data_IF_856509226896
#
_entry.id   IF_856509226896
#
_cell.length_a   1.000
_cell.length_b   1.000
_cell.length_c   1.000
_cell.angle_alpha   90.00
_cell.angle_beta   90.00
_cell.angle_gamma   90.00
#
_symmetry.space_group_name_H-M   'P 1'
#
loop_
_entity.id
_entity.type
_entity.pdbx_description
1 polymer ?
#
# COMPACT_ATOMS: atom_id res chain seq x y z
N UNK A 1 4.39 28.50 -8.75
CA UNK A 1 3.82 27.42 -9.73
C UNK A 1 2.80 26.58 -9.69
N UNK A 2 1.84 26.87 -10.68
CA UNK A 2 0.78 26.47 -10.65
C UNK A 2 0.54 24.71 -11.47
N UNK A 3 0.30 23.96 -10.78
CA UNK A 3 0.21 23.11 -11.46
C UNK A 3 -1.51 22.24 -11.73
N UNK A 4 -1.98 21.77 -12.63
CA UNK A 4 -3.69 21.17 -12.75
C UNK A 4 -3.26 20.06 -13.47
N UNK A 5 -4.28 19.41 -12.89
CA UNK A 5 -4.86 17.74 -13.55
C UNK A 5 -6.30 17.59 -13.63
N UNK A 6 -6.92 16.36 -14.55
CA UNK A 6 -8.14 16.34 -14.06
C UNK A 6 -8.19 14.93 -15.63
N UNK A 7 -9.12 14.49 -14.87
CA UNK A 7 -9.30 12.94 -15.89
C UNK A 7 -11.01 12.93 -15.73
N UNK A 8 -11.21 12.34 -16.80
CA UNK A 8 -12.57 11.54 -17.34
C UNK A 8 -12.35 10.33 -17.68
N UNK A 9 -13.12 9.30 -16.79
CA UNK A 9 -13.31 8.06 -17.51
C UNK A 9 -14.89 7.20 -17.46
N UNK A 10 -14.89 6.25 -17.87
CA UNK A 10 -16.10 5.77 -17.96
C UNK A 10 -15.76 4.06 -17.46
N UNK A 11 -16.58 3.35 -16.17
CA UNK A 11 -16.18 2.25 -15.92
C UNK A 11 -16.91 1.86 -16.69
N UNK A 12 -16.78 0.27 -17.72
CA UNK A 12 -17.25 -0.09 -18.60
C UNK A 12 -18.51 -1.47 -17.93
N UNK A 13 -17.60 -1.85 -16.56
CA UNK A 13 -18.38 -3.03 -15.73
C UNK A 13 -19.36 -2.40 -14.98
N UNK A 14 -19.15 -0.92 -13.80
CA UNK A 14 -20.30 -0.50 -13.46
C UNK A 14 -20.91 -0.03 -13.86
N UNK A 15 -20.86 0.74 -15.40
CA UNK A 15 -21.39 1.92 -16.04
C UNK A 15 -21.43 3.04 -15.66
N UNK A 16 -20.72 3.39 -14.75
CA UNK A 16 -20.56 5.35 -13.97
C UNK A 16 -19.53 5.75 -14.75
N UNK A 17 -19.63 7.01 -14.88
CA UNK A 17 -18.70 8.10 -14.82
C UNK A 17 -17.82 8.24 -13.41
N UNK A 18 -16.56 8.42 -13.93
CA UNK A 18 -15.35 8.60 -13.18
C UNK A 18 -15.29 9.96 -13.39
N UNK A 19 -14.88 10.69 -12.84
CA UNK A 19 -13.90 12.55 -13.05
C UNK A 19 -13.25 12.99 -11.81
N UNK A 20 -12.11 13.27 -11.94
CA UNK A 20 -11.65 14.33 -10.48
C UNK A 20 -10.55 15.21 -11.37
N UNK A 21 -10.13 16.24 -10.92
CA UNK A 21 -9.20 17.36 -10.64
C UNK A 21 -8.50 18.06 -10.00
N UNK A 22 -6.95 18.06 -9.90
CA UNK A 22 -6.71 18.58 -8.82
C UNK A 22 -5.58 19.78 -9.37
N UNK A 23 -5.50 20.44 -8.57
CA UNK A 23 -4.77 21.90 -8.29
C UNK A 23 -4.04 22.33 -7.67
N UNK A 24 -2.41 21.82 -7.23
CA UNK A 24 -1.02 21.88 -6.97
C UNK A 24 -0.87 23.64 -6.96
N UNK A 25 -0.43 24.56 -5.92
CA UNK A 25 0.18 25.58 -5.86
C UNK A 25 2.12 25.31 -4.72
N UNK A 26 2.58 25.40 -5.93
CA UNK A 26 4.19 25.43 -5.00
C UNK A 26 4.59 26.61 -4.43
N UNK A 27 4.30 26.49 -3.19
CA UNK A 27 4.89 27.60 -1.81
C UNK A 27 6.36 28.15 -2.24
N UNK A 28 7.41 26.92 -2.15
CA UNK A 28 8.59 26.93 -1.77
C UNK A 28 9.31 25.79 -2.86
N UNK A 29 10.06 25.77 -3.78
CA UNK A 29 10.47 24.61 -4.18
C UNK A 29 11.55 24.33 -3.60
N UNK A 30 12.69 25.20 -2.97
CA UNK A 30 13.58 24.45 -2.61
C UNK A 30 13.10 23.58 -1.62
N UNK A 31 12.16 23.82 -1.16
CA UNK A 31 11.65 22.81 0.25
C UNK A 31 10.93 22.16 0.07
N UNK A 32 10.76 21.79 -1.09
CA UNK A 32 9.24 21.38 -1.58
C UNK A 32 7.86 21.40 -1.19
N UNK A 33 7.73 22.80 -0.26
CA UNK A 33 6.29 23.61 0.01
C UNK A 33 5.39 23.34 -0.94
N UNK A 34 4.27 22.77 -0.75
CA UNK A 34 3.49 22.24 -1.77
C UNK A 34 2.15 22.49 -1.34
N UNK A 35 0.79 23.32 -1.44
CA UNK A 35 -0.83 23.30 -0.59
C UNK A 35 -1.47 22.70 -2.64
N UNK A 36 -2.24 21.50 -2.03
CA UNK A 36 -2.72 21.05 -3.56
C UNK A 36 -4.54 20.89 -2.74
N UNK A 37 -5.50 20.74 -3.38
CA UNK A 37 -6.71 20.78 -3.67
C UNK A 37 -7.04 19.82 -4.87
N UNK A 38 -8.14 18.57 -4.23
CA UNK A 38 -8.19 17.53 -5.32
C UNK A 38 -9.55 17.50 -5.12
N UNK A 39 -10.75 17.29 -6.11
CA UNK A 39 -11.72 16.76 -5.98
C UNK A 39 -11.89 15.03 -7.24
N UNK A 40 -12.83 14.74 -6.30
CA UNK A 40 -12.41 13.30 -7.28
C UNK A 40 -14.19 12.08 -6.96
N UNK A 41 -14.18 11.96 -7.77
CA UNK A 41 -15.53 10.88 -7.83
C UNK A 41 -15.18 9.73 -8.74
N UNK A 42 -14.73 8.35 -8.03
CA UNK A 42 -14.00 7.47 -8.50
C UNK A 42 -14.46 6.06 -7.72
N UNK A 43 -13.63 5.41 -8.18
CA UNK A 43 -14.07 3.75 -7.41
C UNK A 43 -12.51 3.67 -6.86
N UNK A 44 -12.49 2.91 -5.34
CA UNK A 44 -11.03 2.94 -5.09
C UNK A 44 -11.59 1.41 -4.05
N UNK A 45 -10.23 0.82 -3.93
CA UNK A 45 -10.24 -0.38 -3.14
C UNK A 45 -10.62 0.06 -1.78
N UNK A 46 -11.35 -1.19 -0.89
CA UNK A 46 -10.89 -0.65 0.63
C UNK A 46 -9.68 -1.63 0.91
N UNK A 47 -9.74 -0.60 2.27
CA UNK A 47 -8.44 -1.21 2.80
C UNK A 47 -7.44 -0.23 2.57
N UNK A 48 -6.95 0.38 3.54
CA UNK A 48 -5.78 1.14 3.69
C UNK A 48 -4.73 0.24 3.83
N UNK A 49 -3.30 -0.38 3.12
CA UNK A 49 -2.79 -0.34 3.90
C UNK A 49 -1.25 1.09 3.24
N UNK A 50 -0.37 0.94 4.50
CA UNK A 50 0.48 2.21 4.68
C UNK A 50 1.22 2.25 3.21
N UNK A 51 1.65 3.64 2.79
CA UNK A 51 2.40 3.80 1.90
C UNK A 51 2.68 2.82 0.51
N UNK A 52 1.90 2.57 -0.81
CA UNK A 52 2.44 1.91 -1.80
C UNK A 52 3.06 2.61 -2.75
N UNK A 53 4.19 2.52 -3.52
CA UNK A 53 4.35 3.43 -4.62
C UNK A 53 3.32 2.97 -5.41
N UNK A 54 3.41 4.16 -6.46
CA UNK A 54 2.61 4.00 -7.29
C UNK A 54 2.23 2.72 -8.39
N UNK A 55 3.18 2.08 -8.44
CA UNK A 55 3.37 0.43 -9.21
C UNK A 55 2.50 -0.38 -8.59
N UNK A 56 2.51 -0.15 -7.01
CA UNK A 56 2.17 -1.23 -5.93
C UNK A 56 0.65 -1.06 -5.86
N UNK A 57 0.54 0.51 -6.12
CA UNK A 57 -0.75 0.45 -5.72
C UNK A 57 -1.87 0.33 -7.25
N UNK A 58 -1.51 0.19 -8.22
CA UNK A 58 -2.02 -0.03 -9.39
C UNK A 58 -1.90 -1.94 -9.27
N UNK A 59 -1.06 -2.20 -8.88
CA UNK A 59 -1.10 -3.92 -8.43
C UNK A 59 -2.30 -4.41 -7.85
N UNK A 60 -2.19 -3.32 -6.54
CA UNK A 60 -3.27 -4.01 -5.66
C UNK A 60 -4.80 -3.83 -6.63
N UNK A 61 -4.85 -2.68 -6.89
CA UNK A 61 -6.09 -2.91 -8.12
C UNK A 61 -6.56 -3.99 -8.93
N UNK A 62 -5.67 -4.42 -9.32
CA UNK A 62 -5.94 -6.09 -10.26
C UNK A 62 -6.30 -7.14 -8.99
N UNK A 63 -5.73 -7.08 -7.59
CA UNK A 63 -6.32 -8.39 -6.97
C UNK A 63 -7.41 -7.97 -5.83
N UNK A 64 -7.47 -6.78 -6.04
CA UNK A 64 -9.05 -6.12 -5.02
C UNK A 64 -10.31 -6.52 -5.33
N UNK A 65 -11.18 -7.28 -4.19
CA UNK A 65 -12.12 -7.80 -4.71
C UNK A 65 -13.66 -6.73 -4.21
N UNK A 66 -13.26 -5.94 -3.20
CA UNK A 66 -14.27 -5.25 -2.66
C UNK A 66 -13.82 -3.88 -2.78
N UNK A 67 -14.65 -2.48 -3.15
CA UNK A 67 -14.26 -1.42 -3.71
C UNK A 67 -15.76 -0.54 -3.12
N UNK A 68 -15.61 0.67 -3.06
CA UNK A 68 -16.00 1.74 -2.76
C UNK A 68 -16.17 2.93 -3.81
N UNK A 69 -17.43 3.25 -3.68
CA UNK A 69 -17.51 4.69 -4.56
C UNK A 69 -17.26 5.84 -3.46
N UNK A 70 -16.61 6.85 -3.96
CA UNK A 70 -16.28 7.56 -3.19
C UNK A 70 -15.79 8.85 -4.24
N UNK A 71 -16.98 9.99 -3.55
CA UNK A 71 -16.93 11.47 -3.55
C UNK A 71 -15.63 11.90 -2.49
N UNK A 72 -14.85 12.34 -2.88
CA UNK A 72 -13.76 12.90 -1.99
C UNK A 72 -13.59 14.41 -2.49
N UNK A 73 -13.46 15.55 -1.68
CA UNK A 73 -12.58 16.58 -1.18
C UNK A 73 -11.35 16.54 -0.70
N UNK A 74 -10.26 16.79 -0.84
CA UNK A 74 -9.08 17.04 -0.14
C UNK A 74 -8.29 18.51 -0.36
N UNK A 75 -7.92 18.67 1.14
CA UNK A 75 -6.99 19.73 0.79
C UNK A 75 -5.35 19.28 1.23
N UNK A 76 -4.55 19.41 1.08
CA UNK A 76 -3.65 18.62 1.35
C UNK A 76 -2.11 19.72 1.42
N UNK A 77 -1.29 19.79 2.45
CA UNK A 77 -0.38 21.00 2.45
C UNK A 77 1.01 19.28 2.68
N UNK A 78 2.17 19.61 1.70
CA UNK A 78 3.49 18.64 1.45
C UNK A 78 4.52 19.78 2.00
N UNK A 79 5.21 19.14 3.12
CA UNK A 79 6.22 20.01 3.78
C UNK A 79 8.08 19.48 3.89
N UNK A 80 8.68 19.51 3.44
CA UNK A 80 9.69 19.51 4.01
C UNK A 80 10.85 20.05 4.80
N UNK A 81 10.18 19.64 6.33
CA UNK A 81 10.80 20.76 7.19
C UNK A 81 12.44 20.57 7.74
N UNK A 82 12.76 19.61 6.84
CA UNK A 82 14.22 19.40 6.99
C UNK A 82 15.08 18.24 5.98
N UNK A 83 16.22 18.03 5.57
CA UNK A 83 16.60 17.14 4.49
C UNK A 83 15.80 15.64 4.64
N UNK A 84 16.43 15.09 5.77
CA UNK A 84 15.38 13.87 6.50
C UNK A 84 14.03 13.56 6.31
N UNK A 85 13.26 14.51 6.64
CA UNK A 85 11.79 15.07 7.37
C UNK A 85 10.75 15.80 6.59
N UNK A 86 9.91 14.75 6.03
CA UNK A 86 9.14 15.27 5.35
C UNK A 86 7.54 15.06 6.06
N UNK A 87 7.00 16.14 5.78
CA UNK A 87 5.44 16.42 7.22
C UNK A 87 4.34 16.68 5.92
N UNK A 88 3.45 15.91 6.01
CA UNK A 88 2.27 15.87 5.09
C UNK A 88 0.91 16.22 6.08
N UNK A 89 0.32 17.21 5.87
CA UNK A 89 -1.26 17.10 6.19
C UNK A 89 -2.42 17.57 5.71
N UNK A 90 -3.26 16.82 5.99
CA UNK A 90 -4.72 16.90 4.83
C UNK A 90 -5.91 16.50 5.50
N UNK A 91 -6.85 17.27 4.83
CA UNK A 91 -8.33 17.74 5.37
C UNK A 91 -9.03 16.67 4.48
N UNK A 92 -9.37 16.28 4.83
CA UNK A 92 -10.66 15.35 3.34
C UNK A 92 -12.32 15.10 4.05
N UNK A 93 -13.01 14.99 3.15
CA UNK A 93 -14.34 15.07 3.15
C UNK A 93 -14.86 13.97 2.45
N UNK A 94 -15.24 12.99 2.88
CA UNK A 94 -15.47 11.76 1.81
C UNK A 94 -17.34 11.52 1.42
N UNK A 95 -17.80 11.18 1.15
CA UNK A 95 -19.18 10.95 1.02
C UNK A 95 -18.65 9.25 0.47
N UNK A 96 -18.67 7.67 1.32
CA UNK A 96 -18.50 6.76 0.81
C UNK A 96 -19.91 5.83 0.22
N UNK A 97 -20.05 4.96 -0.36
CA UNK A 97 -20.97 4.12 -0.91
C UNK A 97 -20.27 2.59 -1.45
N UNK A 98 -20.41 2.00 -0.16
CA UNK A 98 -19.89 0.14 -0.72
C UNK A 98 -20.61 -0.20 -1.71
N UNK A 99 -19.55 -0.80 -3.04
CA UNK A 99 -19.68 -1.49 -3.85
C UNK A 99 -19.82 -2.91 -3.40
N UNK A 100 -20.62 -3.36 -2.30
CA UNK A 100 -20.79 -4.55 -2.13
C UNK A 100 -21.74 -4.83 -0.94
N UNK A 101 -22.27 -5.84 -0.87
CA UNK A 101 -23.24 -5.63 0.28
C UNK A 101 -23.03 -6.18 1.79
N UNK A 102 -23.37 -5.33 2.51
CA UNK A 102 -22.95 -5.05 3.81
C UNK A 102 -23.67 -4.29 5.07
N UNK A 103 -23.85 -5.27 6.28
CA UNK A 103 -24.34 -4.48 7.61
C UNK A 103 -23.38 -4.55 8.41
N UNK A 104 -23.77 -3.41 9.25
CA UNK A 104 -22.96 -2.91 10.20
C UNK A 104 -23.79 -2.54 11.38
N UNK A 105 -23.84 -2.67 12.97
CA UNK A 105 -24.62 -3.12 14.13
C UNK A 105 -26.04 -3.52 13.39
N UNK A 106 -26.05 -4.57 12.82
CA UNK A 106 -27.62 -5.69 12.43
C UNK A 106 -28.32 -4.16 11.40
N UNK A 107 -27.76 -3.34 11.04
CA UNK A 107 -27.95 -2.72 9.94
C UNK A 107 -27.57 -2.50 8.77
N UNK A 108 -27.99 -2.42 7.34
CA UNK A 108 -27.67 -2.59 6.36
C UNK A 108 -26.74 -0.83 5.81
N UNK A 109 -25.31 -1.00 5.91
CA UNK A 109 -25.06 0.32 5.58
C UNK A 109 -24.85 0.63 4.36
N UNK A 110 -25.81 1.24 3.61
CA UNK A 110 -25.86 1.68 2.30
C UNK A 110 -24.76 2.86 1.82
N UNK A 111 -24.67 3.92 3.00
CA UNK A 111 -23.66 4.57 2.55
C UNK A 111 -23.04 5.42 3.70
N UNK A 112 -22.17 5.62 4.00
CA UNK A 112 -21.32 6.77 4.97
C UNK A 112 -20.56 7.94 4.63
N UNK A 113 -20.55 8.69 6.09
CA UNK A 113 -19.37 9.75 5.74
C UNK A 113 -18.33 9.42 6.37
N UNK A 114 -17.04 10.10 5.75
CA UNK A 114 -15.42 10.39 6.75
C UNK A 114 -15.01 11.37 6.80
N UNK A 115 -14.95 12.30 7.08
CA UNK A 115 -14.13 13.97 7.70
C UNK A 115 -13.10 13.46 8.08
N UNK A 116 -12.05 13.57 7.94
CA UNK A 116 -10.60 13.37 8.39
C UNK A 116 -9.77 14.27 8.47
N UNK A 117 -8.50 14.55 9.12
CA UNK A 117 -7.49 15.37 9.53
C UNK A 117 -6.88 14.22 9.33
N UNK A 118 -5.54 14.45 8.72
CA UNK A 118 -4.51 13.82 8.50
C UNK A 118 -3.14 14.15 8.41
N UNK A 119 -2.18 13.48 9.54
CA UNK A 119 -1.14 13.94 10.18
C UNK A 119 -0.03 12.92 9.07
N UNK A 120 0.94 13.04 8.30
CA UNK A 120 2.01 11.95 8.04
C UNK A 120 3.30 12.61 7.90
N UNK A 121 4.25 12.07 8.76
CA UNK A 121 5.72 11.95 9.12
C UNK A 121 6.14 10.98 8.21
N UNK A 122 7.71 11.66 7.83
CA UNK A 122 8.41 10.83 7.12
C UNK A 122 9.69 10.95 7.38
N UNK A 123 10.64 10.61 8.13
CA UNK A 123 11.87 10.57 8.73
C UNK A 123 12.57 9.34 7.80
N UNK A 124 13.83 9.92 6.59
CA UNK A 124 14.29 8.86 5.46
C UNK A 124 16.12 9.30 6.14
N UNK A 125 16.91 8.70 7.02
CA UNK A 125 18.08 8.93 7.41
C UNK A 125 19.37 8.85 6.47
N UNK A 126 19.47 9.83 6.14
CA UNK A 126 21.06 10.23 5.13
C UNK A 126 20.53 10.29 3.69
N UNK A 127 18.92 10.69 3.71
CA UNK A 127 18.23 11.01 2.48
C UNK A 127 18.96 12.12 1.56
N UNK A 128 19.48 12.09 0.24
CA UNK A 128 20.38 13.05 -0.64
C UNK A 128 18.97 13.39 -1.71
N UNK A 129 19.07 14.70 -1.44
CA UNK A 129 18.33 15.54 -2.74
C UNK A 129 18.66 16.20 -3.49
N UNK A 130 18.43 16.47 -5.24
CA UNK A 130 18.71 17.43 -6.19
C UNK A 130 17.64 18.20 -6.26
N UNK A 131 17.83 19.18 -7.06
CA UNK A 131 17.01 20.14 -7.87
C UNK A 131 17.46 19.94 -8.87
N UNK A 132 15.87 19.55 -9.87
CA UNK A 132 15.74 18.94 -11.45
C UNK A 132 15.16 20.61 -11.55
N UNK A 133 15.30 21.64 -12.12
CA UNK A 133 14.54 22.32 -12.32
C UNK A 133 13.63 23.45 -11.02
N UNK A 134 12.49 23.14 -10.85
CA UNK A 134 11.59 23.56 -9.76
C UNK A 134 11.30 22.38 -8.88
N UNK A 135 11.52 21.13 -9.09
CA UNK A 135 11.46 19.49 -8.91
C UNK A 135 12.38 19.45 -7.90
N UNK A 136 12.06 18.72 -6.29
CA UNK A 136 13.20 18.08 -5.46
C UNK A 136 12.95 16.90 -5.53
N UNK A 137 14.37 16.29 -5.87
CA UNK A 137 14.52 14.43 -6.65
C UNK A 137 15.29 13.81 -5.50
N UNK A 138 14.97 13.27 -5.19
CA UNK A 138 15.82 12.12 -4.66
C UNK A 138 16.98 11.37 -5.35
N UNK A 139 18.05 11.61 -4.82
CA UNK A 139 19.46 11.23 -5.61
C UNK A 139 20.06 10.07 -4.77
N UNK A 140 19.62 9.98 -3.62
CA UNK A 140 19.75 8.72 -2.60
C UNK A 140 19.07 8.58 -1.50
N UNK A 141 18.68 7.55 -1.45
CA UNK A 141 17.22 6.76 -0.83
C UNK A 141 17.65 6.90 0.64
N UNK A 142 17.17 7.34 1.34
CA UNK A 142 17.12 7.19 2.78
C UNK A 142 17.59 5.78 3.44
N UNK A 143 18.25 5.80 4.31
CA UNK A 143 17.78 4.18 4.96
C UNK A 143 18.50 4.04 6.42
N UNK A 144 18.01 3.95 7.44
CA UNK A 144 16.55 3.53 7.95
C UNK A 144 15.51 4.83 7.41
N UNK A 145 14.10 3.98 6.79
CA UNK A 145 12.86 5.28 6.60
C UNK A 145 11.59 4.67 7.54
N UNK A 146 11.56 5.71 8.36
CA UNK A 146 10.61 5.52 9.28
C UNK A 146 9.18 6.59 8.56
N UNK A 147 8.05 6.16 9.10
CA UNK A 147 6.48 6.55 8.64
C UNK A 147 6.03 6.14 9.95
N UNK A 148 4.92 7.36 9.74
CA UNK A 148 4.10 7.52 11.05
C UNK A 148 2.86 8.46 10.62
N UNK A 149 1.67 8.04 10.45
CA UNK A 149 0.75 8.21 9.92
C UNK A 149 -0.78 8.65 11.51
N UNK A 150 -0.91 9.71 11.26
CA UNK A 150 -2.25 9.77 12.70
C UNK A 150 -3.18 10.19 11.74
N UNK A 151 -4.69 9.52 11.92
CA UNK A 151 -5.65 10.49 10.94
C UNK A 151 -6.73 10.57 12.15
N UNK A 152 -7.34 11.52 12.78
CA UNK A 152 -8.39 11.62 13.32
C UNK A 152 -9.49 12.07 12.29
N UNK A 153 -10.67 11.22 12.71
CA UNK A 153 -11.87 11.40 11.88
C UNK A 153 -13.13 12.11 13.08
N UNK A 154 -13.52 13.38 12.68
CA UNK A 154 -13.95 14.39 13.58
C UNK A 154 -15.88 14.11 13.07
N UNK A 155 -16.24 13.52 12.32
CA UNK A 155 -17.61 12.90 13.07
C UNK A 155 -18.73 14.24 13.10
N UNK A 156 -18.35 15.61 11.81
CA UNK A 156 -19.39 16.61 11.89
C UNK A 156 -20.33 16.27 11.31
N UNK A 157 -20.83 15.72 10.20
CA UNK A 157 -21.87 15.10 9.25
C UNK A 157 -22.46 13.84 9.82
N UNK A 158 -23.99 13.80 9.55
CA UNK A 158 -24.76 13.11 9.59
C UNK A 158 -23.82 11.64 9.21
N UNK A 159 -24.20 10.40 9.85
CA UNK A 159 -23.49 9.31 9.56
C UNK A 159 -21.73 9.20 9.20
N UNK A 160 -21.43 10.14 9.67
CA UNK A 160 -19.86 9.92 9.99
C UNK A 160 -19.19 9.95 11.66
N UNK A 161 -18.33 9.63 11.59
CA UNK A 161 -17.53 8.91 12.71
C UNK A 161 -16.73 9.53 13.22
N UNK A 162 -16.37 9.49 14.40
CA UNK A 162 -15.36 10.19 15.47
C UNK A 162 -14.34 8.74 15.68
N UNK A 163 -13.50 9.20 15.35
CA UNK A 163 -12.00 7.86 15.74
C UNK A 163 -10.86 8.64 15.78
N UNK A 164 -9.61 7.72 16.10
CA UNK A 164 -8.06 8.08 16.05
C UNK A 164 -7.66 7.11 15.60
N UNK A 165 -6.75 6.90 14.25
CA UNK A 165 -6.57 5.85 13.69
C UNK A 165 -4.85 6.44 13.26
N UNK A 166 -4.30 5.43 14.14
CA UNK A 166 -2.18 5.20 14.27
C UNK A 166 -2.13 4.23 12.93
N UNK A 167 -1.15 4.73 12.52
CA UNK A 167 -0.59 3.51 11.56
C UNK A 167 0.89 4.12 12.02
N UNK A 168 2.02 3.03 11.52
CA UNK A 168 3.59 2.69 11.73
C UNK A 168 4.19 2.30 10.87
N UNK A 169 5.52 2.59 10.16
CA UNK A 169 6.24 1.72 9.41
C UNK A 169 7.53 2.35 9.77
N UNK A 170 8.77 1.29 9.58
CA UNK A 170 10.07 1.46 9.45
C UNK A 170 10.84 0.32 8.69
N UNK A 171 11.53 0.83 7.60
CA UNK A 171 12.08 0.28 6.73
C UNK A 171 13.57 -0.04 6.85
N UNK A 172 14.24 -1.10 6.87
CA UNK A 172 15.85 -1.28 6.77
C UNK A 172 16.28 -2.14 5.77
N UNK A 173 17.00 -1.42 5.22
CA UNK A 173 17.90 -1.94 3.49
C UNK A 173 19.69 -2.37 4.09
N UNK A 174 19.87 -3.10 4.25
CA UNK A 174 21.91 -3.58 4.84
C UNK A 174 21.90 -4.60 3.58
N UNK A 175 23.57 -3.63 3.29
CA UNK A 175 24.11 -4.24 2.05
C UNK A 175 25.50 -5.51 2.88
N UNK A 176 25.42 -6.12 2.27
CA UNK A 176 26.66 -7.30 2.68
C UNK A 176 27.51 -7.61 1.43
N UNK A 177 28.22 -7.99 1.28
CA UNK A 177 29.26 -8.13 0.32
C UNK A 177 29.34 -9.75 0.11
N UNK A 178 28.66 -10.32 0.92
CA UNK A 178 28.74 -11.88 0.54
C UNK A 178 27.58 -12.31 0.69
N UNK A 179 26.37 -11.86 1.35
CA UNK A 179 25.28 -12.01 1.30
C UNK A 179 24.22 -11.44 0.71
N UNK A 180 24.40 -10.35 -0.08
CA UNK A 180 23.45 -9.40 -0.89
C UNK A 180 23.16 -8.42 -0.17
N UNK A 181 21.43 -8.01 -0.47
CA UNK A 181 20.78 -7.24 0.28
C UNK A 181 19.55 -8.26 1.29
N UNK A 182 19.87 -7.36 2.33
CA UNK A 182 18.77 -7.76 3.23
C UNK A 182 17.50 -6.24 3.29
N UNK A 183 16.18 -6.65 3.01
CA UNK A 183 15.19 -5.95 3.25
C UNK A 183 14.52 -6.35 4.34
N UNK A 184 14.08 -5.41 5.51
CA UNK A 184 13.74 -5.52 6.52
C UNK A 184 11.92 -4.54 6.69
N UNK A 185 10.95 -4.33 6.40
CA UNK A 185 9.97 -3.90 7.15
C UNK A 185 9.21 -4.25 8.39
N UNK A 186 8.85 -3.14 9.18
CA UNK A 186 7.61 -3.45 10.22
C UNK A 186 7.15 -2.65 10.23
N UNK A 187 5.60 -2.78 9.86
CA UNK A 187 4.75 -2.11 10.03
C UNK A 187 2.99 -2.40 10.97
N UNK A 188 2.84 -1.46 11.78
CA UNK A 188 1.98 -1.46 12.33
C UNK A 188 0.38 -0.41 12.47
N UNK A 189 -0.60 -0.85 13.00
CA UNK A 189 -1.89 0.32 12.62
C UNK A 189 -2.68 -0.25 14.07
N UNK A 190 -3.20 1.02 14.43
CA UNK A 190 -4.37 1.15 15.54
C UNK A 190 -5.50 2.02 15.55
N UNK A 191 -6.62 1.63 15.55
CA UNK A 191 -7.83 2.26 15.52
C UNK A 191 -8.49 2.22 16.63
N UNK A 192 -9.14 3.44 17.84
CA UNK A 192 -9.44 2.85 19.13
C UNK A 192 -11.17 2.78 19.07
N UNK A 193 -11.86 2.91 17.68
CA UNK A 193 -12.96 2.83 17.86
C UNK A 193 -13.94 1.32 16.93
N UNK A 194 -15.12 0.94 17.31
CA UNK A 194 -15.76 -0.13 16.02
C UNK A 194 -16.02 0.92 14.78
N UNK A 195 -15.58 0.79 14.00
CA UNK A 195 -16.05 1.64 12.52
C UNK A 195 -16.09 0.14 11.49
N UNK A 196 -16.85 1.18 10.69
CA UNK A 196 -17.46 0.15 9.73
C UNK A 196 -15.96 -0.07 8.77
N UNK A 197 -16.43 -1.51 8.10
CA UNK A 197 -15.37 -2.10 7.33
C UNK A 197 -14.43 -1.42 6.23
N UNK A 198 -14.63 -0.22 5.78
CA UNK A 198 -14.20 0.29 4.81
C UNK A 198 -12.87 1.53 5.73
N UNK A 199 -13.15 1.86 7.03
CA UNK A 199 -12.15 2.81 7.55
C UNK A 199 -11.58 1.56 9.06
N UNK A 200 -11.51 0.20 8.42
CA UNK A 200 -10.53 -0.43 9.48
C UNK A 200 -9.57 -0.64 8.27
N UNK A 201 -8.31 -1.80 8.95
CA UNK A 201 -7.52 -2.53 8.12
C UNK A 201 -7.57 -3.78 7.37
N UNK A 202 -7.91 -3.85 6.19
CA UNK A 202 -7.99 -4.58 5.43
C UNK A 202 -6.98 -4.96 4.41
N UNK A 203 -7.04 -5.89 3.22
CA UNK A 203 -6.07 -5.59 2.23
C UNK A 203 -4.83 -5.41 2.57
N UNK A 204 -3.91 -6.25 3.26
CA UNK A 204 -2.75 -6.72 3.40
C UNK A 204 -2.42 -7.95 2.19
N UNK A 205 -3.24 -8.49 2.14
CA UNK A 205 -3.01 -9.92 1.00
C UNK A 205 -2.83 -9.24 -0.54
N UNK A 206 -2.35 -9.93 -1.04
CA UNK A 206 -1.99 -9.42 -2.64
C UNK A 206 -2.16 -11.28 -3.53
N UNK A 207 -2.82 -12.06 -3.01
CA UNK A 207 -3.31 -13.39 -3.86
C UNK A 207 -4.57 -13.26 -4.45
N UNK A 208 -4.11 -12.87 -5.97
CA UNK A 208 -5.32 -12.85 -6.77
C UNK A 208 -5.60 -14.03 -7.74
N UNK A 209 -6.43 -13.71 -9.04
CA UNK A 209 -7.07 -15.38 -9.27
C UNK A 209 -5.52 -15.78 -9.91
N UNK A 210 -5.93 -16.59 -11.28
CA UNK A 210 -4.50 -17.47 -11.64
C UNK A 210 -3.49 -16.48 -12.43
N UNK A 211 -3.29 -15.28 -12.42
CA UNK A 211 -2.14 -14.97 -12.71
C UNK A 211 -2.01 -13.61 -11.92
N UNK A 212 -1.33 -13.18 -10.94
CA UNK A 212 -0.79 -12.67 -10.01
C UNK A 212 0.66 -11.95 -9.86
N UNK A 213 1.00 -10.65 -9.69
CA UNK A 213 2.25 -10.36 -9.43
C UNK A 213 2.57 -10.36 -8.03
N UNK A 214 4.42 -9.95 -8.14
CA UNK A 214 4.81 -10.40 -5.86
C UNK A 214 4.14 -8.65 -6.15
N UNK A 215 3.83 -8.27 -4.84
CA UNK A 215 3.25 -6.57 -4.53
C UNK A 215 4.58 -6.47 -3.15
N UNK A 216 5.19 -5.83 -3.28
CA UNK A 216 6.31 -5.73 -2.15
C UNK A 216 5.54 -5.34 -0.66
N UNK A 217 5.69 -5.66 -0.14
CA UNK A 217 5.08 -5.65 1.46
C UNK A 217 3.69 -5.90 1.41
N UNK A 218 3.50 -6.57 0.75
CA UNK A 218 1.57 -7.30 1.25
C UNK A 218 2.20 -8.83 1.29
N UNK A 219 1.25 -10.36 1.87
CA UNK A 219 1.50 -11.34 1.99
C UNK A 219 0.55 -11.64 0.90
N UNK A 220 1.73 -12.65 0.16
CA UNK A 220 1.77 -13.18 -1.29
C UNK A 220 0.58 -14.24 -1.67
N UNK A 221 -0.08 -15.02 -0.23
CA UNK A 221 -0.40 -16.04 -0.21
C UNK A 221 -1.91 -15.78 0.06
N UNK A 222 -2.17 -14.25 0.61
CA UNK A 222 -3.61 -14.07 1.50
C UNK A 222 -4.15 -13.07 0.61
N UNK A 223 -5.71 -13.26 0.68
CA UNK A 223 -6.29 -12.77 -0.08
C UNK A 223 -6.67 -11.53 0.34
N UNK A 224 -6.98 -10.13 -0.32
CA UNK A 224 -7.02 -8.89 -0.33
C UNK A 224 -7.79 -8.73 1.39
N UNK A 225 -9.32 -8.99 0.60
CA UNK A 225 -9.84 -9.57 2.15
C UNK A 225 -10.62 -10.08 2.74
N UNK A 226 -9.08 -11.22 2.86
CA UNK A 226 -9.21 -12.29 3.80
C UNK A 226 -9.50 -12.18 5.71
N UNK A 227 -8.67 -10.82 5.60
CA UNK A 227 -9.00 -10.34 7.31
C UNK A 227 -9.01 -8.62 7.66
N UNK A 228 -9.81 -8.92 8.70
CA UNK A 228 -10.30 -7.37 8.97
C UNK A 228 -9.44 -7.56 10.30
N UNK A 229 -8.83 -6.05 10.58
CA UNK A 229 -8.37 -5.72 11.91
C UNK A 229 -8.34 -3.94 12.40
N UNK A 230 -8.86 -3.72 14.06
CA UNK A 230 -9.33 -2.75 13.88
C UNK A 230 -7.31 -2.21 14.74
N UNK A 231 -6.73 -3.62 14.68
CA UNK A 231 -4.79 -3.24 15.23
C UNK A 231 -4.16 -4.90 14.53
N UNK A 232 -3.23 -4.17 13.96
CA UNK A 232 -2.00 -5.62 13.25
C UNK A 232 -0.56 -5.09 13.64
N UNK A 233 0.15 -6.57 13.70
CA UNK A 233 0.99 -5.64 12.90
C UNK A 233 1.59 -6.51 12.21
N UNK A 234 2.98 -6.46 11.20
CA UNK A 234 3.12 -7.28 10.39
C UNK A 234 4.89 -6.67 10.29
N UNK A 235 5.44 -7.93 9.76
CA UNK A 235 6.66 -7.97 9.61
C UNK A 235 7.34 -8.65 8.11
N UNK A 236 8.31 -8.18 7.20
CA UNK A 236 8.09 -8.27 5.82
C UNK A 236 10.03 -8.33 6.05
N UNK A 237 10.18 -9.62 5.83
CA UNK A 237 11.65 -10.14 5.42
C UNK A 237 12.00 -10.50 3.96
N UNK A 238 13.07 -9.39 3.02
CA UNK A 238 13.36 -10.21 2.18
C UNK A 238 14.82 -10.04 1.93
N UNK A 239 15.37 -11.54 1.90
CA UNK A 239 17.29 -11.60 1.19
C UNK A 239 17.07 -11.78 0.13
N UNK A 240 17.73 -11.05 -0.10
CA UNK A 240 18.31 -10.91 -1.70
C UNK A 240 19.42 -11.39 -1.90
N UNK A 241 20.02 -12.54 -2.42
CA UNK A 241 21.78 -12.91 -2.76
C UNK A 241 22.36 -12.59 -3.98
N UNK A 242 21.51 -11.96 -4.61
CA UNK A 242 22.01 -10.90 -5.72
C UNK A 242 22.15 -12.37 -7.04
N UNK A 243 22.60 -12.02 -8.27
CA UNK A 243 23.31 -13.03 -9.42
C UNK A 243 24.55 -13.57 -9.40
N UNK A 244 24.47 -14.84 -8.93
CA UNK A 244 25.80 -15.24 -8.24
C UNK A 244 26.22 -16.55 -9.05
N UNK A 245 25.29 -16.81 -9.73
CA UNK A 245 25.43 -18.50 -10.68
C UNK A 245 25.61 -17.66 -12.08
N UNK A 246 24.76 -17.00 -13.04
CA UNK A 246 25.06 -16.66 -14.12
C UNK A 246 24.84 -14.85 -14.35
N UNK A 247 25.56 -14.53 -15.02
CA UNK A 247 25.92 -12.61 -15.23
C UNK A 247 25.61 -12.75 -16.84
N UNK A 248 24.75 -13.07 -17.52
CA UNK A 248 24.75 -12.34 -19.25
C UNK A 248 24.15 -11.43 -19.47
N UNK A 249 24.10 -10.37 -20.86
CA UNK A 249 23.35 -9.30 -21.02
C UNK A 249 21.92 -9.10 -20.75
N UNK A 250 21.20 -10.58 -21.04
CA UNK A 250 19.78 -10.38 -20.64
C UNK A 250 19.70 -11.29 -20.06
N UNK A 251 20.43 -11.80 -19.16
CA UNK A 251 19.95 -13.53 -18.06
C UNK A 251 21.00 -13.40 -16.63
N UNK A 252 20.18 -12.52 -15.80
CA UNK A 252 20.72 -12.91 -14.55
C UNK A 252 20.07 -13.02 -13.47
N UNK A 253 19.84 -14.13 -13.41
CA UNK A 253 18.73 -14.76 -12.36
C UNK A 253 19.72 -13.83 -10.60
N UNK A 254 18.61 -13.46 -10.27
CA UNK A 254 18.60 -12.97 -8.88
C UNK A 254 18.07 -14.20 -8.00
N UNK A 255 18.54 -14.41 -7.02
CA UNK A 255 17.83 -15.42 -6.11
C UNK A 255 17.35 -14.78 -4.71
N UNK A 256 16.15 -14.72 -4.19
CA UNK A 256 15.79 -14.14 -3.29
C UNK A 256 15.01 -15.09 -2.00
N UNK A 257 15.00 -15.43 -1.02
CA UNK A 257 14.18 -15.81 0.08
C UNK A 257 13.53 -14.60 1.27
N UNK A 258 12.12 -15.28 0.83
CA UNK A 258 11.26 -14.46 1.41
C UNK A 258 10.47 -14.90 2.87
N UNK A 259 10.42 -14.17 4.23
CA UNK A 259 9.45 -14.75 4.82
C UNK A 259 8.23 -13.18 5.34
N UNK A 260 7.27 -13.50 5.31
CA UNK A 260 6.57 -12.59 6.09
C UNK A 260 5.90 -13.29 7.58
N UNK A 261 5.21 -12.18 8.51
CA UNK A 261 4.64 -12.57 9.07
C UNK A 261 3.99 -11.59 10.11
N UNK A 262 2.50 -11.79 10.36
CA UNK A 262 1.80 -11.02 10.42
C UNK A 262 0.51 -11.46 11.78
N UNK A 263 0.13 -10.50 12.83
CA UNK A 263 -1.13 -10.76 13.83
C UNK A 263 -1.88 -9.53 13.67
N UNK A 264 -3.43 -9.74 14.17
CA UNK A 264 -4.37 -8.76 14.46
C UNK A 264 -5.15 -8.86 15.47
N UNK A 265 -6.22 -8.00 15.20
CA UNK A 265 -7.60 -7.93 16.07
C UNK A 265 -8.12 -7.33 15.99
N UNK A 266 -9.78 -7.46 15.83
CA UNK A 266 -10.70 -6.74 15.85
C UNK A 266 -11.97 -6.93 16.84
N UNK A 267 -12.02 -5.27 17.56
CA UNK A 267 -13.34 -5.43 18.54
C UNK A 267 -14.57 -5.78 17.90
N UNK A 268 -15.37 -6.52 18.70
CA UNK A 268 -16.65 -6.33 18.00
C UNK A 268 -16.70 -7.27 16.66
N UNK A 269 -16.30 -8.12 16.17
CA UNK A 269 -16.45 -8.39 15.25
C UNK A 269 -17.83 -9.01 14.67
N UNK A 270 -18.75 -9.14 15.51
CA UNK A 270 -20.15 -9.29 15.44
C UNK A 270 -20.68 -8.29 15.03
N UNK A 271 -20.17 -7.17 14.87
CA UNK A 271 -20.80 -5.66 14.39
C UNK A 271 -21.39 -5.77 12.63
N UNK A 272 -19.96 -6.99 12.44
CA UNK A 272 -19.68 -6.94 10.35
C UNK A 272 -20.04 -7.75 9.73
N UNK A 273 -21.27 -7.59 9.16
CA UNK A 273 -21.99 -8.80 8.63
C UNK A 273 -21.44 -9.07 7.24
N UNK A 274 -20.08 -9.44 6.75
CA UNK A 274 -19.82 -9.75 5.47
C UNK A 274 -18.55 -10.96 5.83
N UNK A 275 -17.90 -11.81 5.22
CA UNK A 275 -16.89 -12.61 5.36
C UNK A 275 -15.41 -12.24 5.41
N UNK A 276 -15.19 -12.41 6.36
CA UNK A 276 -13.88 -11.84 6.92
C UNK A 276 -13.19 -13.30 7.87
N UNK A 277 -11.76 -12.84 7.87
CA UNK A 277 -10.99 -13.60 9.34
C UNK A 277 -10.91 -12.26 10.25
N UNK A 278 -10.36 -13.02 11.41
CA UNK A 278 -9.15 -12.11 12.74
C UNK A 278 -8.26 -12.98 12.26
N UNK A 279 -6.95 -12.27 12.59
CA UNK A 279 -5.53 -12.57 12.41
C UNK A 279 -5.23 -12.80 14.10
N UNK A 280 -6.06 -13.90 14.85
CA UNK A 280 -5.51 -13.65 16.07
C UNK A 280 -4.95 -14.23 16.89
N UNK A 281 -4.02 -15.36 15.69
CA UNK A 281 -2.92 -16.32 15.61
C UNK A 281 -1.87 -15.89 14.52
N UNK A 282 -0.73 -15.44 14.46
CA UNK A 282 0.47 -15.22 13.82
C UNK A 282 -0.01 -15.82 12.76
N UNK A 283 -0.64 -15.45 10.98
CA UNK A 283 -0.06 -15.35 9.90
C UNK A 283 1.07 -15.56 9.09
N UNK A 284 1.28 -16.63 8.44
CA UNK A 284 2.79 -16.67 8.08
C UNK A 284 3.06 -17.28 6.67
N UNK A 285 3.97 -16.85 6.19
CA UNK A 285 4.15 -17.44 4.71
C UNK A 285 5.91 -17.20 4.66
N UNK A 286 6.06 -18.37 4.01
CA UNK A 286 7.48 -18.04 3.10
C UNK A 286 7.92 -18.64 1.77
N UNK A 287 8.82 -17.61 1.35
CA UNK A 287 8.81 -17.64 -0.41
C UNK A 287 10.20 -17.66 -0.61
N UNK A 288 10.49 -18.14 -2.04
CA UNK A 288 11.71 -18.38 -3.01
C UNK A 288 10.76 -17.75 -4.22
N UNK A 289 12.01 -16.38 -4.75
CA UNK A 289 12.07 -15.87 -5.94
C UNK A 289 13.16 -15.62 -6.76
N UNK A 290 12.74 -15.69 -7.86
CA UNK A 290 13.97 -15.68 -9.17
C UNK A 290 13.49 -14.36 -9.95
N UNK A 291 13.92 -13.41 -9.26
CA UNK A 291 14.39 -12.23 -10.27
C UNK A 291 15.15 -12.20 -11.49
N UNK A 292 15.00 -10.95 -12.40
CA UNK A 292 15.75 -10.54 -13.58
C UNK A 292 15.82 -12.25 -14.35
N UNK A 293 15.26 -13.20 -14.63
CA UNK A 293 14.87 -13.77 -15.52
C UNK A 293 15.50 -13.68 -16.30
N UNK A 294 14.43 -12.08 -17.30
CA UNK A 294 14.44 -11.85 -18.52
C UNK A 294 14.71 -10.46 -18.13
N UNK A 295 15.58 -9.45 -18.73
CA UNK A 295 16.41 -8.56 -18.87
C UNK A 295 15.87 -7.56 -20.20
N UNK A 296 15.15 -6.67 -20.59
CA UNK A 296 14.58 -6.17 -21.43
C UNK A 296 15.06 -4.58 -21.57
N UNK A 297 15.62 -4.46 -22.46
CA UNK A 297 16.29 -2.79 -22.47
C UNK A 297 15.30 -1.75 -23.07
N UNK A 298 14.58 -1.35 -22.54
CA UNK A 298 13.97 -0.14 -23.51
C UNK A 298 14.54 1.23 -23.24
N UNK A 299 14.52 2.11 -24.64
CA UNK A 299 14.96 3.04 -24.89
C UNK A 299 16.15 3.53 -24.23
N UNK A 300 17.34 2.32 -23.76
CA UNK A 300 18.61 2.26 -23.34
C UNK A 300 18.48 3.13 -22.08
N UNK A 301 17.33 4.22 -21.67
CA UNK A 301 17.48 4.23 -20.40
C UNK A 301 16.95 3.43 -19.27
N UNK A 302 15.98 2.37 -19.63
CA UNK A 302 15.99 1.79 -18.30
C UNK A 302 15.92 -0.06 -19.07
N UNK A 303 15.86 -1.12 -17.88
CA UNK A 303 15.80 -2.09 -17.96
C UNK A 303 14.38 -2.73 -17.27
N UNK A 304 13.42 -3.46 -18.04
CA UNK A 304 12.43 -4.19 -17.58
C UNK A 304 12.97 -5.58 -17.58
N UNK A 305 12.73 -5.79 -16.24
CA UNK A 305 13.14 -6.93 -15.13
C UNK A 305 12.03 -8.08 -15.25
N UNK A 306 12.15 -9.22 -15.60
CA UNK A 306 10.65 -10.33 -15.56
C UNK A 306 11.35 -11.10 -14.45
N UNK A 307 10.05 -12.03 -13.52
CA UNK A 307 10.97 -12.92 -12.44
C UNK A 307 9.91 -13.80 -12.24
N UNK A 308 9.96 -14.67 -11.35
CA UNK A 308 9.06 -15.53 -11.12
C UNK A 308 9.11 -15.81 -9.49
N UNK A 309 7.96 -15.79 -7.97
CA UNK A 309 8.25 -16.29 -7.31
C UNK A 309 6.88 -17.44 -6.85
N UNK A 310 7.40 -18.23 -6.06
CA UNK A 310 6.47 -18.99 -5.31
C UNK A 310 6.71 -18.84 -3.55
N UNK A 311 5.76 -19.04 -3.27
CA UNK A 311 5.11 -18.78 -1.55
C UNK A 311 4.58 -19.70 -1.29
N UNK A 312 4.29 -20.02 0.05
CA UNK A 312 3.81 -20.67 0.78
C UNK A 312 3.67 -20.74 2.13
N UNK A 313 1.98 -20.91 2.55
CA UNK A 313 1.23 -20.45 3.63
C UNK A 313 1.63 -21.11 4.32
N UNK A 314 1.65 -21.52 6.02
CA UNK A 314 1.68 -22.44 6.82
C UNK A 314 1.34 -21.40 8.27
N UNK A 315 1.33 -23.18 9.15
CA UNK A 315 0.80 -22.38 10.37
C UNK A 315 -0.53 -22.44 10.91
N UNK A 316 -0.96 -21.18 11.81
CA UNK A 316 -2.26 -21.73 12.21
C UNK A 316 -3.53 -21.79 10.96
N UNK A 317 -2.80 -21.12 9.72
CA UNK A 317 -4.01 -20.37 9.07
C UNK A 317 -3.54 -21.22 7.94
N UNK A 318 -2.96 -22.49 7.51
CA UNK A 318 -3.11 -23.09 6.61
C UNK A 318 -4.08 -23.63 6.33
N UNK A 319 -4.30 -24.11 4.77
CA UNK A 319 -5.52 -24.59 4.48
C UNK A 319 -5.33 -26.33 4.68
N UNK A 320 -6.28 -27.27 4.70
CA UNK A 320 -6.03 -28.67 4.18
C UNK A 320 -5.20 -28.76 3.25
N UNK A 321 -5.39 -28.71 2.31
CA UNK A 321 -4.68 -28.89 0.56
C UNK A 321 -3.53 -27.96 0.36
N UNK A 322 -2.75 -28.63 0.11
CA UNK A 322 -1.36 -27.81 -0.18
C UNK A 322 -1.40 -27.07 -1.06
N UNK A 323 -2.20 -27.61 -2.20
CA UNK A 323 -2.63 -26.09 -3.70
C UNK A 323 -3.14 -25.46 -3.69
N UNK A 324 -3.66 -25.15 -1.86
CA UNK A 324 -4.61 -23.68 -1.30
C UNK A 324 -3.42 -22.88 -0.93
N UNK A 325 -2.09 -23.40 -0.29
CA UNK A 325 -1.66 -22.74 0.27
C UNK A 325 -0.39 -21.74 -0.31
N UNK A 326 -0.35 -22.84 -1.61
CA UNK A 326 0.60 -21.85 -2.85
C UNK A 326 0.34 -21.04 -3.39
N UNK A 327 1.21 -20.30 -3.48
CA UNK A 327 0.99 -18.64 -4.68
C UNK A 327 1.99 -18.96 -5.60
N UNK A 328 1.68 -19.42 -6.86
CA UNK A 328 3.14 -18.89 -7.89
C UNK A 328 2.83 -17.25 -8.43
N UNK A 329 3.40 -16.74 -8.46
CA UNK A 329 3.72 -15.09 -8.92
C UNK A 329 4.48 -14.65 -10.01
N UNK A 330 4.61 -13.18 -10.53
CA UNK A 330 5.60 -12.84 -11.78
C UNK A 330 6.14 -12.02 -10.94
N UNK A 331 7.03 -11.74 -11.14
CA UNK A 331 8.23 -10.20 -10.28
C UNK A 331 8.24 -9.40 -11.98
N UNK A 332 7.54 -8.47 -11.22
CA UNK A 332 7.81 -7.30 -12.78
C UNK A 332 8.44 -5.86 -12.11
N UNK A 333 9.79 -5.69 -12.41
CA UNK A 333 10.74 -4.32 -11.80
C UNK A 333 11.17 -3.89 -12.96
N UNK A 334 11.30 -2.27 -12.94
CA UNK A 334 11.47 -1.24 -13.40
C UNK A 334 13.13 -0.87 -12.89
N UNK A 335 14.03 -1.19 -13.55
CA UNK A 335 15.30 -0.47 -13.36
C UNK A 335 15.59 0.57 -14.22
N UNK A 336 16.18 1.87 -13.50
CA UNK A 336 16.81 2.94 -14.51
C UNK A 336 18.18 2.44 -14.31
N UNK A 337 19.06 3.04 -15.72
CA UNK A 337 20.22 2.15 -16.27
C UNK A 337 21.39 3.31 -15.31
#
# INVERSE_FOLDING_TARGET
>A
MLFRSGYVGYGVLDKKMKYGGEVEYTLNPSRSAKISYAYQNTLKEVGSSMNFNLFEEYGKNFVATRFEYIIENKLEGDFHISRPLKLDVSLSTKDVTPAYTYSYKGSPLLNYRSDDVKLSLRYAVGEKHTMIGIYRTVTFAGNPVFTFDYTRGLGFRENSFTYNKIEASADFVAYNRLFGQTNVRIEGGYVDRSLPYGLLFSGEGSKGGNFSFILENTFQTMHPDEFLSDKYANLFFKQNFGAFLFKAKYFQPEFSVAYNIGIGGLRNASDHEIDFNVKKHPYQESGLIIDNIIRIPILNLVYLRLGIGGFLRHGHYEYDKFEDNLSLKTSLKILFK
#
